data_IF_684684969408
#
_entry.id   IF_684684969408
#
_cell.length_a   1.000
_cell.length_b   1.000
_cell.length_c   1.000
_cell.angle_alpha   90.00
_cell.angle_beta   90.00
_cell.angle_gamma   90.00
#
_symmetry.space_group_name_H-M   'P 1'
#
loop_
_entity.id
_entity.type
_entity.pdbx_description
1 polymer ?
#
# COMPACT_ATOMS: atom_id res chain seq x y z
N UNK A 1 7.11 -0.58 10.63
CA UNK A 1 7.33 1.35 10.19
C UNK A 1 6.11 1.95 11.14
N UNK A 2 6.11 3.07 11.16
CA UNK A 2 5.12 3.54 12.30
C UNK A 2 4.89 5.21 11.85
N UNK A 3 3.86 5.70 11.92
CA UNK A 3 3.40 6.44 11.89
C UNK A 3 3.63 7.71 13.32
N UNK A 4 3.37 9.23 12.71
CA UNK A 4 3.84 10.17 13.83
C UNK A 4 2.28 10.34 15.03
N UNK A 5 1.44 10.39 13.92
CA UNK A 5 -0.06 10.35 14.47
C UNK A 5 -0.37 8.53 14.71
N UNK A 6 -1.69 8.64 15.83
CA UNK A 6 -2.32 7.38 16.03
C UNK A 6 -3.40 7.10 14.31
N UNK A 7 -3.69 5.88 14.30
CA UNK A 7 -4.64 5.73 13.37
C UNK A 7 -5.52 5.07 13.92
N UNK A 8 -5.65 4.17 14.57
CA UNK A 8 -6.71 3.80 15.06
C UNK A 8 -6.86 3.54 16.90
N UNK A 9 -7.44 4.16 17.63
CA UNK A 9 -7.24 3.73 19.45
C UNK A 9 -6.04 3.81 19.25
N UNK A 10 -4.72 3.20 20.32
CA UNK A 10 -3.40 3.46 20.49
C UNK A 10 -2.39 2.71 19.19
N UNK A 11 -2.89 2.86 17.98
CA UNK A 11 -2.52 1.90 17.03
C UNK A 11 -1.90 3.11 16.12
N UNK A 12 -0.36 2.71 15.99
CA UNK A 12 0.33 3.87 14.92
C UNK A 12 0.91 3.09 13.91
N UNK A 13 1.04 2.28 13.84
CA UNK A 13 1.73 0.64 12.65
C UNK A 13 1.07 1.51 11.33
N UNK A 14 1.97 1.37 10.24
CA UNK A 14 1.78 2.02 8.92
C UNK A 14 1.26 0.46 8.31
N UNK A 15 0.25 -0.25 8.22
CA UNK A 15 -0.40 -1.21 7.82
C UNK A 15 -1.92 -1.23 7.60
N UNK A 16 -1.75 -1.54 6.33
CA UNK A 16 -3.44 -1.29 5.59
C UNK A 16 -4.36 -2.19 6.67
N UNK A 17 -4.18 -3.02 7.39
CA UNK A 17 -4.77 -3.73 8.55
C UNK A 17 -5.12 -2.78 9.41
N UNK A 18 -4.09 -1.83 9.92
CA UNK A 18 -4.97 -0.52 10.69
C UNK A 18 -5.39 0.70 10.30
N UNK A 19 -5.42 0.68 8.85
CA UNK A 19 -6.21 1.66 8.16
C UNK A 19 -7.82 1.19 8.29
N UNK A 20 -7.67 -0.56 7.46
CA UNK A 20 -8.98 -0.71 7.95
C UNK A 20 -9.63 -1.07 8.76
N UNK A 21 -9.10 -1.55 10.34
CA UNK A 21 -9.58 -1.20 11.67
C UNK A 21 -10.02 0.35 11.61
N UNK A 22 -9.98 1.61 11.44
CA UNK A 22 -10.19 3.05 11.39
C UNK A 22 -11.56 3.32 10.38
N UNK A 23 -11.45 2.19 9.29
CA UNK A 23 -12.37 2.53 8.29
C UNK A 23 -13.79 3.00 8.70
N UNK A 24 -14.55 2.27 10.26
CA UNK A 24 -15.83 2.75 10.59
C UNK A 24 -16.02 4.15 11.29
N UNK A 25 -14.28 4.90 11.50
CA UNK A 25 -14.65 6.05 11.92
C UNK A 25 -14.92 7.13 10.78
N UNK A 26 -14.86 6.48 9.31
CA UNK A 26 -14.80 7.38 8.00
C UNK A 26 -16.27 7.22 7.30
N UNK A 27 -17.27 5.96 8.12
CA UNK A 27 -18.37 5.93 7.68
C UNK A 27 -17.89 4.89 5.98
N UNK A 28 -16.71 4.01 6.42
CA UNK A 28 -16.96 3.56 5.22
C UNK A 28 -17.33 1.86 5.87
N UNK A 29 -17.89 1.03 5.04
CA UNK A 29 -17.95 -0.32 4.62
C UNK A 29 -16.70 -0.92 4.61
N UNK A 30 -16.54 -1.94 4.86
CA UNK A 30 -15.84 -3.24 4.68
C UNK A 30 -15.57 -3.43 3.28
N UNK A 31 -16.60 -3.20 1.87
CA UNK A 31 -15.75 -3.63 0.90
C UNK A 31 -15.51 -1.97 0.22
N UNK A 32 -15.99 -1.63 0.94
CA UNK A 32 -15.69 -0.05 0.10
C UNK A 32 -14.19 0.29 0.69
N UNK A 33 -13.60 0.15 1.66
CA UNK A 33 -12.13 0.74 2.32
C UNK A 33 -11.32 -0.68 1.58
N UNK A 34 -11.72 -1.64 1.17
CA UNK A 34 -10.78 -2.46 0.17
C UNK A 34 -11.04 -2.13 -0.69
N UNK A 35 -11.81 -1.49 -1.48
CA UNK A 35 -12.28 -1.11 -2.86
C UNK A 35 -11.32 0.13 -2.99
N UNK A 36 -10.86 0.88 -1.75
CA UNK A 36 -10.01 2.20 -1.70
C UNK A 36 -8.76 1.61 -1.80
N UNK A 37 -8.34 0.92 -1.00
CA UNK A 37 -6.86 0.51 -0.89
C UNK A 37 -6.20 -0.55 -2.45
N UNK A 38 -7.47 -1.00 -2.96
CA UNK A 38 -7.01 -1.87 -4.23
C UNK A 38 -6.64 -0.58 -5.45
N UNK A 39 -7.51 0.62 -5.03
CA UNK A 39 -7.27 1.56 -6.25
C UNK A 39 -5.74 2.51 -6.04
N UNK A 40 -5.85 2.37 -4.89
CA UNK A 40 -4.58 3.17 -4.35
C UNK A 40 -3.24 2.49 -5.00
N UNK A 41 -3.25 1.12 -4.97
CA UNK A 41 -2.53 0.16 -5.39
C UNK A 41 -1.67 -0.12 -6.96
N UNK A 42 -3.37 0.13 -7.51
CA UNK A 42 -3.14 0.09 -9.15
C UNK A 42 -2.82 1.18 -9.78
N UNK A 43 -2.91 2.28 -8.76
CA UNK A 43 -2.66 3.62 -9.45
C UNK A 43 -1.21 4.06 -9.37
N UNK A 44 -0.60 3.64 -7.61
CA UNK A 44 0.85 3.76 -7.73
C UNK A 44 1.69 2.98 -8.64
N UNK A 45 1.30 1.57 -8.52
CA UNK A 45 1.82 1.08 -9.98
C UNK A 45 2.25 1.65 -11.34
N UNK A 46 0.73 1.36 -11.54
CA UNK A 46 0.57 2.07 -13.12
C UNK A 46 1.20 3.74 -13.23
N UNK A 47 1.46 4.25 -12.34
CA UNK A 47 1.96 5.80 -12.40
C UNK A 47 3.50 5.73 -11.71
N UNK A 48 4.15 4.60 -11.11
CA UNK A 48 5.28 4.92 -11.08
C UNK A 48 6.53 4.79 -11.73
N UNK A 49 6.07 4.22 -13.01
CA UNK A 49 7.43 4.62 -14.03
C UNK A 49 7.52 6.02 -14.22
N UNK A 50 6.29 6.61 -14.79
CA UNK A 50 6.17 8.22 -15.44
C UNK A 50 6.54 9.28 -14.28
N UNK A 51 6.24 8.91 -12.61
CA UNK A 51 6.52 9.79 -11.59
C UNK A 51 7.90 9.40 -11.35
N UNK A 52 8.44 8.84 -11.24
CA UNK A 52 10.24 8.23 -11.27
C UNK A 52 10.94 8.88 -12.11
N UNK A 53 10.41 8.87 -13.05
CA UNK A 53 11.05 10.18 -13.95
C UNK A 53 10.90 11.33 -14.15
N UNK A 54 10.01 12.04 -14.15
CA UNK A 54 9.60 13.57 -13.53
C UNK A 54 10.46 13.51 -12.42
N UNK A 55 10.82 12.73 -11.60
CA UNK A 55 11.73 12.78 -10.36
C UNK A 55 13.23 12.42 -10.72
N UNK A 56 13.33 12.09 -11.38
CA UNK A 56 14.63 12.43 -12.33
C UNK A 56 15.56 10.80 -11.63
N UNK A 57 14.61 9.97 -10.57
CA UNK A 57 15.15 9.08 -10.52
C UNK A 57 16.01 8.04 -11.56
N UNK A 58 17.55 7.59 -11.00
CA UNK A 58 18.23 6.59 -11.72
C UNK A 58 17.22 5.08 -12.01
N UNK A 59 17.77 4.63 -12.74
CA UNK A 59 17.07 2.95 -12.97
C UNK A 59 17.40 2.28 -11.85
N UNK A 60 18.55 2.51 -11.35
CA UNK A 60 18.63 1.96 -9.86
C UNK A 60 18.22 2.53 -8.82
N UNK A 61 17.59 3.60 -8.40
CA UNK A 61 17.04 3.96 -7.53
C UNK A 61 15.48 3.68 -7.81
N UNK A 62 14.94 3.43 -8.84
CA UNK A 62 13.98 3.27 -9.36
C UNK A 62 13.55 1.73 -8.71
N UNK A 63 14.48 0.73 -9.32
CA UNK A 63 14.30 -0.58 -8.74
C UNK A 63 14.62 -0.80 -7.06
N UNK A 64 15.26 0.01 -6.84
CA UNK A 64 15.61 -0.15 -5.31
C UNK A 64 14.48 0.46 -4.51
N UNK A 65 13.64 1.18 -4.91
CA UNK A 65 12.79 2.32 -4.05
C UNK A 65 11.68 1.31 -4.21
N UNK A 66 10.97 0.60 -5.17
CA UNK A 66 10.33 -0.24 -5.62
C UNK A 66 9.89 -1.67 -4.38
N UNK A 67 8.73 -1.87 -3.91
CA UNK A 67 9.27 -3.10 -3.22
C UNK A 67 9.47 -2.46 -2.17
N UNK A 68 9.99 -1.35 -1.56
CA UNK A 68 10.78 -1.37 -0.35
C UNK A 68 10.74 0.38 0.05
N UNK A 69 10.34 1.26 -0.67
CA UNK A 69 9.99 2.48 0.06
C UNK A 69 8.48 2.47 -0.34
N UNK A 70 8.14 2.28 -1.93
CA UNK A 70 6.66 1.75 -2.18
C UNK A 70 6.27 0.69 -2.76
N UNK A 71 4.92 0.36 -1.97
CA UNK A 71 4.30 -0.98 -1.67
C UNK A 71 5.45 -1.70 -0.37
N UNK A 72 5.79 -0.85 0.19
CA UNK A 72 6.55 -2.04 1.30
C UNK A 72 6.48 -3.51 1.36
N UNK A 73 6.26 -4.60 1.87
CA UNK A 73 5.63 -5.84 2.24
C UNK A 73 5.11 -5.63 3.66
N UNK A 74 5.71 -4.78 4.22
CA UNK A 74 5.39 -4.70 6.20
C UNK A 74 4.17 -3.79 6.04
N UNK A 75 3.95 -3.23 4.99
CA UNK A 75 1.68 -2.48 5.41
C UNK A 75 0.98 -3.70 5.05
N UNK A 76 1.49 -5.05 4.39
CA UNK A 76 0.28 -5.55 4.02
C UNK A 76 0.69 -6.59 5.02
N UNK A 77 0.99 -6.90 6.08
CA UNK A 77 1.53 -7.72 7.45
C UNK A 77 0.27 -7.44 8.05
N UNK A 78 -0.66 -8.77 8.76
CA UNK A 78 -1.69 -8.88 9.51
C UNK A 78 -3.26 -8.47 8.87
N UNK A 79 -3.12 -9.01 7.31
CA UNK A 79 -4.19 -8.79 6.54
C UNK A 79 -4.59 -10.37 7.03
N UNK A 80 -6.18 -10.45 6.71
CA UNK A 80 -6.63 -11.22 7.45
C UNK A 80 -8.26 -11.72 6.60
N UNK A 81 -8.68 -12.82 6.14
CA UNK A 81 -9.73 -12.77 5.78
C UNK A 81 -10.07 -12.23 4.58
N UNK A 82 -11.18 -11.36 3.69
CA UNK A 82 -11.41 -11.17 2.74
C UNK A 82 -10.27 -9.96 2.82
N UNK A 83 -9.54 -9.49 3.22
CA UNK A 83 -8.71 -8.58 3.11
C UNK A 83 -7.22 -9.16 2.42
N UNK A 84 -7.23 -9.93 2.46
CA UNK A 84 -5.94 -11.42 2.05
C UNK A 84 -5.47 -10.97 0.74
N UNK A 85 -6.48 -10.72 -0.15
CA UNK A 85 -6.63 -10.28 -1.64
C UNK A 85 -5.94 -9.15 -2.02
N UNK A 86 -5.48 -8.13 -0.88
CA UNK A 86 -5.08 -6.93 -1.23
C UNK A 86 -2.88 -7.40 -1.15
N UNK A 87 -2.84 -8.37 -0.26
CA UNK A 87 -1.61 -8.81 -0.08
C UNK A 87 -1.11 -9.34 -1.49
N UNK A 88 -1.80 -10.36 -1.78
CA UNK A 88 -1.93 -10.80 -3.26
C UNK A 88 -1.75 -9.68 -4.04
N UNK A 89 -2.60 -8.86 -4.75
CA UNK A 89 -2.19 -7.91 -5.33
C UNK A 89 -1.08 -7.06 -4.90
N UNK A 90 -0.81 -6.76 -3.84
CA UNK A 90 0.18 -5.84 -3.74
C UNK A 90 1.65 -6.83 -4.38
N UNK A 91 1.85 -8.14 -4.13
CA UNK A 91 3.00 -9.29 -4.30
C UNK A 91 2.96 -9.24 -5.77
N UNK A 92 1.71 -9.13 -6.69
CA UNK A 92 1.63 -9.42 -8.01
C UNK A 92 2.39 -7.92 -8.94
N UNK A 93 1.95 -6.65 -8.73
CA UNK A 93 2.32 -5.63 -8.70
C UNK A 93 3.84 -4.86 -8.07
N UNK A 94 3.92 -5.83 -7.20
CA UNK A 94 5.77 -5.49 -7.09
C UNK A 94 6.53 -6.25 -8.20
N UNK A 95 6.22 -7.66 -8.51
CA UNK A 95 6.70 -8.67 -9.55
C UNK A 95 6.02 -7.91 -10.98
N UNK A 96 5.34 -7.26 -11.33
CA UNK A 96 4.76 -6.87 -12.79
C UNK A 96 5.73 -5.46 -13.11
N UNK A 97 6.08 -4.67 -13.00
CA UNK A 97 7.11 -3.27 -12.60
C UNK A 97 8.22 -3.63 -12.89
N UNK A 98 8.74 -4.73 -12.76
CA UNK A 98 10.41 -5.42 -13.52
C UNK A 98 10.37 -6.18 -14.39
N UNK A 99 9.37 -6.67 -15.04
CA UNK A 99 9.01 -6.85 -16.63
C UNK A 99 9.14 -5.78 -17.74
#
# INVERSE_FOLDING_TARGET
ASQAMLISGNNRMSRIASCLEAAHHFLLSAPEALAIVEGQLRCIAENWPRVSEEATLSGIDRNLFWGRQFLNPYAFTALEGSADVLRALADELRNSVHA
#
